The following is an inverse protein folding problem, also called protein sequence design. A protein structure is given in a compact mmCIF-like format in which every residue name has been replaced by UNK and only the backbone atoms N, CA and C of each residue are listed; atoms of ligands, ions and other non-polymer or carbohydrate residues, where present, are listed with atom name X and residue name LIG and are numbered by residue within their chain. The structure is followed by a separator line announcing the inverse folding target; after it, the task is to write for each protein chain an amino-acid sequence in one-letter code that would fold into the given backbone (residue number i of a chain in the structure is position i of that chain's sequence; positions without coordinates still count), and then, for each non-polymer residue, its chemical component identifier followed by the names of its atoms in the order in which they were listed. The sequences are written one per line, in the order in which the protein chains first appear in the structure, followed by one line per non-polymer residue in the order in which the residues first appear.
data_IF_555745313970
#
_entry.id   IF_555745313970
#
_cell.length_a   1.000
_cell.length_b   1.000
_cell.length_c   1.000
_cell.angle_alpha   90.00
_cell.angle_beta   90.00
_cell.angle_gamma   90.00
#
_symmetry.space_group_name_H-M   'P 1'
#
loop_
_entity.id
_entity.type
_entity.pdbx_description
1 polymer ?
#
# COMPACT_ATOMS: atom_id res chain seq x y z
N UNK A 1 -17.57 -27.96 37.00
CA UNK A 1 -16.49 -27.26 37.37
C UNK A 1 -15.99 -26.41 36.07
N UNK A 2 -17.02 -24.87 36.08
CA UNK A 2 -16.60 -24.11 35.52
C UNK A 2 -15.80 -22.83 35.89
N UNK A 3 -14.97 -22.30 34.67
CA UNK A 3 -14.45 -21.21 35.41
C UNK A 3 -14.46 -20.34 34.29
N UNK A 4 -15.29 -19.33 34.35
CA UNK A 4 -15.18 -17.96 33.41
C UNK A 4 -14.49 -17.29 34.01
N UNK A 5 -13.44 -16.66 33.12
CA UNK A 5 -12.58 -15.80 32.99
C UNK A 5 -12.59 -14.24 32.39
N UNK A 6 -13.06 -13.68 33.33
CA UNK A 6 -12.98 -12.15 33.05
C UNK A 6 -12.08 -11.38 33.09
N UNK A 7 -11.26 -11.01 32.20
CA UNK A 7 -10.10 -9.83 32.28
C UNK A 7 -10.35 -8.61 32.70
N UNK A 8 -9.73 -8.07 33.64
CA UNK A 8 -10.16 -6.66 34.40
C UNK A 8 -9.24 -5.85 33.74
N UNK A 9 -9.97 -4.29 33.78
CA UNK A 9 -9.08 -2.87 33.89
C UNK A 9 -9.02 -2.47 32.81
N UNK A 10 -9.72 -1.78 32.96
CA UNK A 10 -9.81 0.06 32.08
C UNK A 10 -8.79 1.00 32.57
N UNK A 11 -7.88 1.45 32.08
CA UNK A 11 -7.20 2.31 32.45
C UNK A 11 -7.02 3.88 31.19
N UNK A 12 -7.95 4.70 30.93
CA UNK A 12 -7.66 5.95 32.11
C UNK A 12 -6.99 6.66 31.58
N UNK A 13 -7.74 8.17 30.76
CA UNK A 13 -7.18 8.94 29.67
C UNK A 13 -6.75 10.19 30.58
N UNK A 14 -5.88 10.12 31.36
CA UNK A 14 -5.15 11.78 31.64
C UNK A 14 -4.67 12.84 31.06
N UNK A 15 -5.79 13.98 30.60
CA UNK A 15 -5.27 15.32 30.72
C UNK A 15 -4.61 15.99 31.82
N UNK A 16 -3.41 16.90 31.03
CA UNK A 16 -2.83 17.57 32.35
C UNK A 16 -2.05 18.58 30.73
N UNK A 17 -3.48 19.91 31.00
CA UNK A 17 -3.37 21.25 30.98
C UNK A 17 -3.69 22.13 32.23
N UNK A 18 -2.52 22.49 32.29
CA UNK A 18 -2.74 23.92 33.63
C UNK A 18 -1.46 24.95 32.77
N UNK A 19 -2.19 26.08 32.51
CA UNK A 19 -1.89 27.07 32.94
C UNK A 19 -0.47 28.19 33.18
N UNK A 20 0.37 28.83 32.62
CA UNK A 20 -0.82 30.09 32.19
C UNK A 20 0.08 31.39 32.44
N UNK A 21 0.46 32.66 31.59
CA UNK A 21 1.72 33.86 32.06
C UNK A 21 1.28 34.55 30.97
N UNK A 22 0.74 35.79 30.91
CA UNK A 22 0.60 36.91 30.18
C UNK A 22 1.04 38.14 31.23
N UNK A 23 1.29 39.58 30.86
CA UNK A 23 1.75 40.28 29.50
C UNK A 23 2.56 41.12 29.17
N UNK A 24 3.19 41.49 28.09
CA UNK A 24 3.33 43.09 27.51
C UNK A 24 5.19 43.27 27.56
N UNK A 25 5.92 43.33 26.53
CA UNK A 25 6.62 44.66 26.87
C UNK A 25 7.11 44.46 24.79
N UNK A 26 6.79 45.76 24.32
CA UNK A 26 6.69 46.45 23.09
C UNK A 26 8.67 46.62 22.96
N UNK A 27 8.67 46.56 21.67
CA UNK A 27 9.95 47.33 20.69
C UNK A 27 10.54 46.11 19.84
N UNK A 28 10.65 46.86 18.60
CA UNK A 28 10.94 46.69 17.11
C UNK A 28 12.70 46.02 17.56
N UNK A 29 13.12 44.89 16.62
CA UNK A 29 13.88 44.86 15.54
C UNK A 29 14.15 44.24 14.49
N UNK A 30 14.47 44.64 13.31
CA UNK A 30 14.62 43.70 12.35
C UNK A 30 16.00 42.39 12.70
N UNK A 31 15.69 41.55 12.67
CA UNK A 31 16.78 40.57 11.83
C UNK A 31 16.36 39.59 11.34
N UNK A 32 17.36 39.84 9.70
CA UNK A 32 17.17 39.37 8.59
C UNK A 32 17.28 37.58 8.99
N UNK A 33 16.84 36.79 9.25
CA UNK A 33 16.99 35.41 9.48
C UNK A 33 16.72 34.56 7.88
N UNK A 34 17.63 34.53 7.13
CA UNK A 34 17.52 33.60 6.06
C UNK A 34 16.55 32.39 6.55
N UNK A 35 15.96 31.78 5.79
CA UNK A 35 15.10 30.61 6.24
C UNK A 35 15.77 29.64 5.01
N UNK A 36 16.70 29.50 5.07
CA UNK A 36 17.16 28.13 4.23
C UNK A 36 16.00 27.46 4.30
N UNK A 37 15.24 27.60 3.27
CA UNK A 37 14.55 26.48 2.65
C UNK A 37 15.34 25.71 1.60
N UNK A 38 16.16 24.99 2.33
CA UNK A 38 16.33 23.33 2.05
C UNK A 38 15.17 23.34 1.16
N UNK A 39 15.73 22.90 -0.04
CA UNK A 39 14.58 22.50 -1.23
C UNK A 39 15.23 21.25 -0.62
N UNK A 40 14.13 20.37 -0.08
CA UNK A 40 13.86 18.62 -0.06
C UNK A 40 13.63 18.33 -1.32
N UNK A 41 14.83 17.91 -2.41
CA UNK A 41 14.67 17.40 -3.71
C UNK A 41 13.56 16.41 -3.54
N UNK A 42 12.79 16.79 -4.78
CA UNK A 42 11.77 15.90 -5.07
C UNK A 42 12.12 14.37 -5.20
N UNK A 43 12.33 13.33 -4.03
CA UNK A 43 12.34 11.88 -4.36
C UNK A 43 11.59 11.35 -5.81
N UNK A 44 12.83 11.35 -6.82
CA UNK A 44 12.24 10.53 -7.59
C UNK A 44 10.99 10.83 -8.50
N UNK A 45 11.68 10.99 -9.62
CA UNK A 45 10.92 11.08 -11.10
C UNK A 45 10.43 9.62 -11.31
N UNK A 46 10.14 8.67 -10.71
CA UNK A 46 9.93 7.25 -11.24
C UNK A 46 8.66 6.88 -10.07
N UNK A 47 8.06 7.77 -9.16
CA UNK A 47 7.32 7.39 -8.03
C UNK A 47 5.67 7.27 -8.98
N UNK A 48 5.53 5.52 -9.21
CA UNK A 48 3.96 6.30 -9.47
C UNK A 48 3.04 6.55 -8.48
N UNK A 49 2.94 8.01 -8.68
CA UNK A 49 1.42 8.37 -8.00
C UNK A 49 0.39 8.17 -8.60
N UNK A 50 -0.37 6.96 -8.28
CA UNK A 50 -1.41 6.50 -8.31
C UNK A 50 -2.63 7.06 -7.21
N UNK A 51 -3.46 7.83 -7.58
CA UNK A 51 -4.65 8.47 -6.68
C UNK A 51 -5.90 7.45 -6.97
N UNK A 52 -5.86 7.20 -7.73
CA UNK A 52 -7.44 5.80 -8.49
C UNK A 52 -7.09 5.20 -9.19
N UNK A 53 -8.07 3.78 -9.12
CA UNK A 53 -7.97 2.99 -10.45
C UNK A 53 -7.83 3.79 -11.63
N UNK A 54 -8.24 4.65 -12.23
CA UNK A 54 -8.58 5.49 -13.20
C UNK A 54 -6.90 6.23 -13.77
N UNK A 55 -5.49 6.10 -13.14
CA UNK A 55 -4.27 6.27 -13.16
C UNK A 55 -3.84 5.11 -13.61
N UNK A 56 -4.32 4.15 -13.18
CA UNK A 56 -3.27 2.63 -13.87
C UNK A 56 -4.12 1.98 -15.06
N UNK A 57 -4.92 3.00 -15.78
CA UNK A 57 -5.12 2.62 -17.22
C UNK A 57 -4.04 1.98 -18.20
N UNK A 58 -3.02 2.30 -18.38
CA UNK A 58 -1.77 1.32 -18.77
C UNK A 58 -1.71 -0.05 -18.32
N UNK A 59 -2.64 0.00 -17.46
CA UNK A 59 -1.98 -1.90 -16.29
C UNK A 59 -3.56 -2.38 -16.21
N UNK A 60 -4.66 -1.91 -16.28
CA UNK A 60 -6.02 -2.74 -16.13
C UNK A 60 -6.75 -2.59 -17.93
N UNK A 61 -7.93 -3.40 -17.88
CA UNK A 61 -8.55 -3.53 -19.16
C UNK A 61 -10.04 -3.26 -18.07
N UNK A 62 -10.71 -2.69 -19.44
CA UNK A 62 -12.50 -2.55 -18.58
C UNK A 62 -13.24 -3.89 -19.44
N UNK A 63 -14.37 -4.36 -18.73
CA UNK A 63 -15.02 -5.40 -19.29
C UNK A 63 -16.19 -4.63 -19.95
N UNK A 64 -17.24 -5.12 -20.72
CA UNK A 64 -18.07 -4.97 -21.25
C UNK A 64 -19.47 -3.82 -20.39
N UNK A 65 -19.45 -4.01 -19.05
CA UNK A 65 -19.75 -3.22 -18.05
C UNK A 65 -19.16 -1.82 -17.83
N UNK A 66 -18.26 -1.44 -18.69
CA UNK A 66 -17.00 -0.63 -17.87
C UNK A 66 -16.37 -0.53 -16.97
N UNK A 67 -16.73 -1.97 -16.42
CA UNK A 67 -16.03 -2.24 -14.86
C UNK A 67 -14.38 -2.57 -14.93
N UNK A 68 -13.35 -1.73 -14.00
CA UNK A 68 -12.32 -1.66 -14.57
C UNK A 68 -11.68 -3.44 -13.84
N UNK A 69 -10.85 -4.19 -14.50
CA UNK A 69 -10.00 -5.67 -14.03
C UNK A 69 -8.52 -5.37 -14.41
N UNK A 70 -8.26 -6.23 -13.67
CA UNK A 70 -6.35 -6.67 -13.31
C UNK A 70 -6.90 -8.19 -13.98
N UNK A 71 -5.97 -8.98 -14.72
CA UNK A 71 -5.78 -9.86 -14.84
C UNK A 71 -4.83 -10.83 -14.21
N UNK A 72 -4.67 -11.58 -13.05
CA UNK A 72 -3.57 -12.26 -12.28
C UNK A 72 -3.65 -13.52 -12.38
N UNK A 73 -2.01 -14.15 -12.51
CA UNK A 73 -1.77 -15.49 -12.50
C UNK A 73 -2.11 -16.10 -11.17
N UNK A 74 -3.12 -17.28 -11.03
CA UNK A 74 -3.31 -18.21 -9.97
C UNK A 74 -2.91 -19.24 -9.81
N UNK A 75 -1.84 -19.96 -8.41
CA UNK A 75 -2.09 -20.80 -8.42
C UNK A 75 -2.59 -21.44 -7.11
N UNK A 76 -3.33 -22.36 -7.72
CA UNK A 76 -3.88 -23.22 -6.91
C UNK A 76 -3.76 -24.76 -6.78
N UNK A 77 -3.73 -25.54 -5.94
CA UNK A 77 -3.71 -27.36 -6.03
C UNK A 77 -2.63 -27.38 -7.24
N UNK A 78 -1.57 -26.66 -7.70
CA UNK A 78 -0.82 -27.02 -8.91
C UNK A 78 -1.10 -27.08 -10.45
N UNK A 79 -1.95 -26.19 -10.19
CA UNK A 79 -3.11 -25.57 -11.61
C UNK A 79 -2.87 -24.46 -11.40
N UNK A 80 -2.17 -23.94 -12.66
CA UNK A 80 -2.23 -22.50 -12.85
C UNK A 80 -2.72 -22.02 -13.56
N UNK A 81 -3.81 -20.79 -13.65
CA UNK A 81 -4.62 -20.38 -14.11
C UNK A 81 -4.62 -18.82 -14.30
N UNK A 82 -5.52 -17.80 -14.95
CA UNK A 82 -5.54 -16.91 -14.89
C UNK A 82 -7.31 -16.25 -14.31
N UNK A 83 -7.19 -15.06 -13.33
CA UNK A 83 -7.90 -14.75 -12.87
C UNK A 83 -8.28 -13.20 -13.37
N UNK A 84 -9.60 -12.73 -13.26
CA UNK A 84 -10.42 -11.32 -13.36
C UNK A 84 -10.14 -10.68 -11.59
N UNK A 85 -9.36 -9.99 -11.66
CA UNK A 85 -9.34 -8.89 -10.38
C UNK A 85 -10.49 -7.56 -10.62
N UNK A 86 -11.26 -7.26 -9.48
CA UNK A 86 -12.14 -6.24 -10.12
C UNK A 86 -12.06 -5.46 -8.52
N UNK A 87 -12.37 -4.21 -8.54
CA UNK A 87 -12.77 -3.37 -7.66
C UNK A 87 -13.90 -4.19 -6.73
N UNK A 88 -14.25 -4.24 -5.22
CA UNK A 88 -15.30 -4.31 -4.97
C UNK A 88 -16.55 -3.58 -5.38
N UNK A 89 -17.63 -4.34 -5.15
CA UNK A 89 -18.67 -3.71 -5.51
C UNK A 89 -19.73 -2.39 -4.45
N UNK A 90 -19.29 -2.49 -3.08
CA UNK A 90 -20.24 -2.18 -2.33
C UNK A 90 -19.68 -0.55 -1.71
N UNK A 91 -19.04 0.33 -2.49
CA UNK A 91 -18.99 1.67 -2.44
C UNK A 91 -18.38 2.28 -3.23
N UNK A 92 -18.26 3.71 -2.79
CA UNK A 92 -16.72 4.68 -3.44
C UNK A 92 -15.49 3.85 -3.49
N UNK A 93 -14.67 3.69 -4.38
CA UNK A 93 -13.55 3.29 -4.62
C UNK A 93 -12.57 4.03 -4.42
N UNK A 94 -12.41 5.76 -4.25
CA UNK A 94 -11.89 6.83 -4.71
C UNK A 94 -10.18 6.65 -4.61
N UNK A 95 -9.73 5.69 -3.39
CA UNK A 95 -8.62 5.30 -2.55
C UNK A 95 -7.95 3.81 -2.87
N UNK A 96 -8.86 3.37 -4.06
CA UNK A 96 -8.28 1.72 -3.86
C UNK A 96 -8.17 1.22 -5.76
N UNK A 97 -6.88 0.87 -5.77
CA UNK A 97 -6.27 0.12 -7.01
C UNK A 97 -6.31 -1.67 -7.03
N UNK A 98 -6.07 -2.02 -8.47
CA UNK A 98 -5.68 -2.91 -8.56
C UNK A 98 -4.40 -3.73 -8.85
N UNK A 99 -3.75 -4.43 -8.15
CA UNK A 99 -2.34 -5.05 -8.16
C UNK A 99 -2.72 -7.58 -8.76
N UNK A 100 -1.49 -7.66 -8.86
CA UNK A 100 -1.33 -9.10 -8.71
C UNK A 100 -0.02 -9.18 -7.65
N UNK A 101 0.02 -10.45 -6.74
CA UNK A 101 0.78 -10.62 -5.96
C UNK A 101 1.37 -12.03 -6.38
N UNK A 102 2.70 -12.14 -5.82
CA UNK A 102 2.83 -13.55 -5.47
C UNK A 102 3.48 -13.76 -4.14
N UNK A 103 3.32 -14.68 -3.59
CA UNK A 103 4.37 -15.14 -1.79
C UNK A 103 4.17 -16.42 -2.11
N UNK A 104 5.61 -16.18 -1.81
CA UNK A 104 6.37 -17.74 -2.26
C UNK A 104 7.47 -17.96 -0.79
N UNK A 105 7.34 -19.76 -0.66
CA UNK A 105 8.49 -19.76 0.72
C UNK A 105 8.72 -21.54 -0.09
N UNK A 106 10.38 -21.71 -0.38
CA UNK A 106 10.60 -22.92 -0.58
C UNK A 106 9.83 -23.44 -2.04
N UNK A 107 8.76 -23.88 -2.27
CA UNK A 107 7.88 -24.87 -2.93
C UNK A 107 6.53 -24.37 -3.13
N UNK A 108 5.98 -23.92 -1.82
CA UNK A 108 4.71 -23.54 -1.47
C UNK A 108 4.97 -22.02 -2.34
N UNK A 109 3.86 -21.62 -3.29
CA UNK A 109 3.65 -20.72 -3.69
C UNK A 109 2.31 -20.27 -3.67
N UNK A 110 1.40 -19.08 -3.77
CA UNK A 110 0.50 -18.18 -3.67
C UNK A 110 0.49 -17.04 -4.62
N UNK A 111 -0.77 -17.18 -5.42
CA UNK A 111 -0.42 -16.06 -6.47
C UNK A 111 -1.92 -15.61 -6.89
N UNK A 112 -2.33 -14.45 -6.44
CA UNK A 112 -4.13 -13.70 -6.92
C UNK A 112 -3.69 -12.17 -7.05
N UNK A 113 -5.11 -11.88 -7.02
CA UNK A 113 -5.26 -10.24 -7.11
C UNK A 113 -4.83 -9.64 -5.83
N UNK A 114 -4.13 -8.36 -5.40
CA UNK A 114 -4.23 -8.01 -4.82
C UNK A 114 -4.78 -5.93 -4.65
N UNK A 115 -6.15 -6.59 -4.01
CA UNK A 115 -7.23 -4.96 -4.23
C UNK A 115 -6.85 -4.77 -2.92
N UNK A 116 -6.54 -2.89 -2.62
CA UNK A 116 -6.19 -2.42 -2.04
C UNK A 116 -6.03 -1.07 -1.88
N UNK A 117 -6.18 -0.41 -0.57
CA UNK A 117 -5.71 1.01 -0.97
C UNK A 117 -4.43 1.42 -1.59
N UNK A 118 -4.52 2.94 -2.55
CA UNK A 118 -3.54 2.89 -3.52
C UNK A 118 -1.63 3.10 -2.22
N UNK A 119 -2.29 3.69 -1.34
CA UNK A 119 -1.57 4.13 -0.53
C UNK A 119 -0.43 2.87 -0.03
N UNK A 120 -0.84 1.55 -0.01
CA UNK A 120 -0.78 0.21 -0.01
C UNK A 120 -0.52 -0.59 -1.16
N UNK A 121 -0.24 -0.04 -2.34
CA UNK A 121 0.04 -0.21 -3.60
C UNK A 121 1.40 0.48 -3.87
N UNK A 122 2.07 1.53 -3.58
CA UNK A 122 3.04 2.26 -3.96
C UNK A 122 4.44 1.58 -3.79
N UNK A 123 3.97 0.28 -3.30
CA UNK A 123 4.95 -0.88 -3.46
C UNK A 123 5.21 -1.45 -4.65
N UNK A 124 4.70 -1.35 -4.79
CA UNK A 124 4.07 -2.77 -6.05
C UNK A 124 4.66 -2.14 -7.69
N UNK A 125 5.65 -2.88 -8.19
CA UNK A 125 6.48 -2.53 -9.50
C UNK A 125 5.74 -2.75 -10.87
N UNK A 126 6.31 -2.02 -11.64
CA UNK A 126 5.52 -1.99 -12.82
C UNK A 126 5.81 -3.12 -13.90
N UNK A 127 4.83 -3.91 -13.92
CA UNK A 127 5.14 -5.29 -15.29
C UNK A 127 5.81 -6.42 -14.83
N UNK A 128 6.26 -6.40 -13.49
CA UNK A 128 7.35 -7.31 -12.99
C UNK A 128 7.02 -7.50 -11.37
N UNK A 129 7.17 -8.87 -10.90
CA UNK A 129 7.27 -9.58 -9.87
C UNK A 129 8.25 -9.72 -9.52
N UNK A 130 8.92 -8.85 -8.43
CA UNK A 130 10.22 -9.34 -7.89
C UNK A 130 10.44 -8.61 -6.13
N UNK A 131 10.97 -9.85 -5.32
CA UNK A 131 10.94 -9.70 -4.04
C UNK A 131 12.56 -9.50 -3.58
N UNK A 132 12.82 -8.14 -2.51
CA UNK A 132 13.92 -8.71 -1.58
C UNK A 132 14.09 -9.81 -1.14
N UNK A 133 15.48 -9.90 -0.78
CA UNK A 133 15.94 -11.86 -0.11
C UNK A 133 15.11 -11.39 1.28
N UNK A 134 14.24 -12.49 1.86
CA UNK A 134 14.33 -12.40 3.20
C UNK A 134 15.10 -13.22 3.65
N UNK A 135 15.36 -12.93 5.33
CA UNK A 135 15.89 -14.04 5.97
C UNK A 135 15.17 -15.53 6.90
N UNK A 136 13.61 -14.96 6.37
CA UNK A 136 12.87 -16.24 6.86
C UNK A 136 12.41 -16.96 5.63
N UNK A 137 13.57 -16.57 4.38
CA UNK A 137 12.90 -17.38 3.33
C UNK A 137 11.43 -17.03 2.63
N UNK A 138 10.52 -16.14 3.41
CA UNK A 138 9.64 -16.09 2.61
C UNK A 138 9.73 -14.85 1.98
N UNK A 139 8.85 -14.97 0.77
CA UNK A 139 9.41 -13.95 -0.39
C UNK A 139 7.58 -12.75 -0.75
N UNK A 140 7.81 -11.66 -1.04
CA UNK A 140 6.36 -11.41 -0.97
C UNK A 140 7.05 -10.12 -2.41
N UNK A 141 6.12 -10.16 -3.78
CA UNK A 141 6.09 -9.11 -4.54
C UNK A 141 4.73 -8.87 -5.19
N UNK A 142 4.66 -7.72 -5.42
CA UNK A 142 2.74 -7.09 -6.14
C UNK A 142 3.57 -6.33 -7.47
N UNK A 143 2.61 -6.10 -8.62
CA UNK A 143 3.03 -5.52 -9.55
C UNK A 143 1.92 -5.33 -10.25
N UNK A 144 2.10 -4.08 -11.12
CA UNK A 144 1.09 -3.51 -11.75
C UNK A 144 1.07 -3.98 -13.17
N UNK A 145 -0.30 -4.63 -13.96
CA UNK A 145 -0.08 -5.30 -15.09
C UNK A 145 -0.86 -7.03 -15.41
N UNK A 146 -1.58 -7.51 -16.48
CA UNK A 146 -2.24 -8.30 -16.73
C UNK A 146 -0.94 -9.60 -16.40
N UNK A 147 -1.01 -10.35 -15.62
CA UNK A 147 -0.48 -11.63 -15.52
C UNK A 147 0.97 -11.03 -15.18
N UNK A 148 1.27 -10.20 -14.81
CA UNK A 148 2.34 -9.43 -14.31
C UNK A 148 3.44 -10.28 -13.18
N UNK A 149 2.52 -10.97 -12.40
CA UNK A 149 2.79 -12.18 -11.66
C UNK A 149 2.97 -13.61 -11.69
N UNK A 150 3.02 -13.73 -12.92
CA UNK A 150 3.24 -15.28 -13.93
C UNK A 150 4.39 -15.08 -13.40
N UNK A 151 5.77 -14.94 -13.39
CA UNK A 151 6.89 -14.50 -13.75
C UNK A 151 7.25 -13.63 -12.20
N UNK A 152 7.88 -14.49 -11.21
CA UNK A 152 8.62 -13.78 -9.86
C UNK A 152 10.09 -14.45 -9.56
N UNK A 153 10.65 -13.64 -9.09
CA UNK A 153 12.31 -13.77 -8.49
C UNK A 153 12.51 -12.90 -7.76
N UNK A 154 13.73 -13.38 -6.76
CA UNK A 154 14.21 -12.08 -6.33
C UNK A 154 15.27 -11.35 -7.27
N UNK A 155 15.07 -10.16 -6.42
CA UNK A 155 16.00 -9.02 -6.92
C UNK A 155 17.42 -9.07 -6.64
N UNK A 156 18.19 -9.14 -7.79
CA UNK A 156 19.52 -9.27 -8.04
C UNK A 156 20.27 -8.34 -7.09
#
# INVERSE_FOLDING_TARGET
MGSVLVPPFVLACAFLALVGGHPNRNSNDHDSGAVSIEAAIPRRLNELQFESVDDQVDFISYDEENKPYMLCATASGGKRSSKRCYLPDDGPHYDMGLACYTLWHEKTIVQDCWVNQMISLEQCKKRRCSAAASTMGIHFCCCFGHECNDAYELEA
#
